data_IF_052320361797
#
_entry.id   IF_052320361797
#
_cell.length_a   1.000
_cell.length_b   1.000
_cell.length_c   1.000
_cell.angle_alpha   90.00
_cell.angle_beta   90.00
_cell.angle_gamma   90.00
#
_symmetry.space_group_name_H-M   'P 1'
#
loop_
_entity.id
_entity.type
_entity.pdbx_description
1 polymer ?
#
# COMPACT_ATOMS: atom_id res chain seq x y z
N UNK A 1 -3.91 -22.08 -9.59
CA UNK A 1 -4.02 -21.20 -8.77
C UNK A 1 -4.89 -20.43 -7.99
N UNK A 2 -5.07 -20.94 -6.15
CA UNK A 2 -6.17 -20.54 -6.13
C UNK A 2 -6.81 -19.35 -5.86
N UNK A 3 -7.97 -18.28 -5.94
CA UNK A 3 -8.36 -17.37 -5.83
C UNK A 3 -7.74 -16.31 -4.77
N UNK A 4 -7.83 -16.96 -3.67
CA UNK A 4 -7.32 -16.14 -2.51
C UNK A 4 -5.39 -15.89 -2.80
N UNK A 5 -4.89 -16.78 -3.12
CA UNK A 5 -3.31 -16.41 -3.29
C UNK A 5 -3.31 -15.81 -4.78
N UNK A 6 -3.99 -15.76 -5.75
CA UNK A 6 -3.92 -14.89 -6.78
C UNK A 6 -4.14 -13.62 -6.17
N UNK A 7 -5.66 -13.01 -5.72
CA UNK A 7 -5.74 -12.14 -5.14
C UNK A 7 -4.76 -11.25 -4.00
N UNK A 8 -4.09 -12.66 -3.57
CA UNK A 8 -2.65 -11.48 -2.16
C UNK A 8 -1.86 -11.80 -3.09
N UNK A 9 -1.07 -11.96 -4.09
CA UNK A 9 -0.60 -11.83 -5.14
C UNK A 9 -0.89 -10.47 -6.11
N UNK A 10 -1.89 -10.13 -6.37
CA UNK A 10 -2.17 -8.74 -6.81
C UNK A 10 -1.62 -7.66 -6.26
N UNK A 11 -2.73 -7.75 -4.74
CA UNK A 11 -2.80 -6.69 -3.91
C UNK A 11 -0.82 -6.42 -3.82
N UNK A 12 -0.50 -7.41 -3.67
CA UNK A 12 1.21 -7.31 -3.67
C UNK A 12 1.99 -6.26 -4.18
N UNK A 13 1.46 -6.80 -5.58
CA UNK A 13 1.91 -6.01 -6.64
C UNK A 13 1.46 -4.42 -7.15
N UNK A 14 0.35 -4.47 -6.31
CA UNK A 14 -0.19 -3.09 -6.15
C UNK A 14 0.40 -2.40 -5.08
N UNK A 15 1.00 -2.92 -4.10
CA UNK A 15 1.66 -2.12 -2.85
C UNK A 15 3.39 -2.13 -3.48
N UNK A 16 3.94 -2.89 -4.58
CA UNK A 16 5.10 -3.25 -4.84
C UNK A 16 5.36 -1.83 -5.98
N UNK A 17 4.20 -1.58 -6.73
CA UNK A 17 3.46 0.07 -7.87
C UNK A 17 3.32 1.33 -6.59
N UNK A 18 3.04 1.16 -5.61
CA UNK A 18 2.78 2.14 -4.62
C UNK A 18 3.94 2.44 -4.21
N UNK A 19 4.80 1.90 -3.85
CA UNK A 19 6.30 2.05 -3.06
C UNK A 19 6.91 2.67 -4.00
N UNK A 20 7.01 1.79 -5.17
CA UNK A 20 7.72 2.08 -6.47
C UNK A 20 7.66 4.17 -6.60
N UNK A 21 6.20 4.04 -7.20
CA UNK A 21 5.84 5.39 -7.49
C UNK A 21 6.07 6.92 -6.41
N UNK A 22 5.64 6.54 -5.06
CA UNK A 22 5.58 7.02 -3.72
C UNK A 22 7.14 7.45 -3.71
N UNK A 23 8.25 6.56 -3.97
CA UNK A 23 9.42 6.66 -3.10
C UNK A 23 10.28 7.39 -4.25
N UNK A 24 10.08 6.41 -5.56
CA UNK A 24 11.32 6.76 -6.44
C UNK A 24 11.26 7.98 -7.56
N UNK A 25 9.25 7.53 -7.63
CA UNK A 25 8.98 8.95 -8.55
C UNK A 25 8.37 10.40 -8.13
N UNK A 26 8.40 10.04 -6.48
CA UNK A 26 8.05 11.08 -5.69
C UNK A 26 6.82 11.29 -5.78
N UNK A 27 5.72 10.90 -6.51
CA UNK A 27 4.92 10.86 -6.94
C UNK A 27 3.62 11.43 -5.57
N UNK A 28 3.51 10.62 -5.12
CA UNK A 28 2.86 10.50 -4.03
C UNK A 28 2.66 11.11 -2.81
N UNK A 29 2.21 12.27 -2.52
CA UNK A 29 2.67 13.41 -1.59
C UNK A 29 1.49 12.97 -0.26
N UNK A 30 1.86 12.57 1.04
CA UNK A 30 1.15 12.66 2.03
C UNK A 30 1.27 14.11 2.82
N UNK A 31 1.61 15.63 2.82
CA UNK A 31 1.87 16.27 3.49
C UNK A 31 2.91 16.89 2.63
N UNK A 32 3.77 17.61 3.54
CA UNK A 32 5.14 18.35 3.37
C UNK A 32 5.99 17.48 3.86
N UNK A 33 7.18 17.52 3.55
CA UNK A 33 8.59 17.41 4.09
C UNK A 33 8.14 15.97 4.56
N UNK A 34 9.30 15.95 5.82
CA UNK A 34 9.50 14.52 6.91
C UNK A 34 7.98 13.34 7.43
N UNK A 35 7.02 14.41 6.82
CA UNK A 35 5.18 13.97 7.29
C UNK A 35 5.69 12.79 6.04
N UNK A 36 5.68 12.76 4.84
CA UNK A 36 5.81 12.36 3.56
C UNK A 36 7.38 10.96 3.88
N UNK A 37 7.98 11.23 4.81
CA UNK A 37 8.94 10.49 4.86
C UNK A 37 8.57 9.52 5.86
N UNK A 38 8.12 9.49 6.91
CA UNK A 38 7.05 8.65 7.75
C UNK A 38 6.44 7.93 7.49
N UNK A 39 5.57 8.55 6.16
CA UNK A 39 4.37 7.72 5.07
C UNK A 39 5.02 6.56 4.12
N UNK A 40 6.33 7.01 3.66
CA UNK A 40 7.10 5.99 2.88
C UNK A 40 7.73 5.31 3.58
N UNK A 41 8.68 5.43 4.78
CA UNK A 41 8.61 4.16 5.81
C UNK A 41 7.52 3.56 6.01
N UNK A 42 6.22 3.65 6.36
CA UNK A 42 5.20 2.56 6.52
C UNK A 42 5.07 1.90 5.42
N UNK A 43 4.79 2.95 4.10
CA UNK A 43 4.72 2.11 2.70
C UNK A 43 5.97 0.88 2.83
N UNK A 44 6.81 0.46 3.23
CA UNK A 44 7.81 -0.21 2.65
C UNK A 44 7.93 -0.96 3.78
N UNK A 45 7.37 -0.51 5.13
CA UNK A 45 7.67 -2.00 6.19
C UNK A 45 6.27 -2.63 6.39
N UNK A 46 5.24 -1.98 5.54
CA UNK A 46 4.28 -2.36 5.13
C UNK A 46 4.18 -4.02 4.01
N UNK A 47 5.22 -3.13 2.90
CA UNK A 47 5.48 -3.89 1.81
C UNK A 47 6.61 -5.38 2.00
N UNK A 48 7.70 -5.15 2.98
CA UNK A 48 8.09 -6.06 3.57
C UNK A 48 7.08 -7.27 4.35
N UNK A 49 6.47 -6.56 5.54
CA UNK A 49 5.88 -7.82 6.12
C UNK A 49 4.94 -8.50 5.46
N UNK A 50 3.84 -7.88 4.04
CA UNK A 50 3.30 -8.54 3.49
C UNK A 50 4.54 -9.74 2.43
N UNK A 51 5.58 -9.12 1.83
CA UNK A 51 5.98 -9.95 1.41
C UNK A 51 6.51 -11.34 2.12
N UNK A 52 7.08 -11.02 3.09
CA UNK A 52 7.60 -12.44 4.14
C UNK A 52 6.14 -13.21 4.38
N UNK A 53 5.37 -12.37 5.05
CA UNK A 53 3.68 -13.46 5.11
C UNK A 53 4.01 -13.76 4.05
N UNK A 54 3.91 -13.87 2.63
CA UNK A 54 3.22 -14.36 1.59
C UNK A 54 3.81 -15.49 1.25
N UNK A 55 5.25 -15.19 1.47
CA UNK A 55 6.37 -16.20 1.27
C UNK A 55 5.98 -17.60 2.07
N UNK A 56 6.30 -16.87 3.71
CA UNK A 56 5.95 -17.77 4.74
C UNK A 56 5.06 -18.91 4.47
N UNK A 57 3.69 -18.09 4.33
CA UNK A 57 2.71 -18.19 4.29
C UNK A 57 2.09 -19.34 3.04
N UNK A 58 3.15 -19.43 1.84
CA UNK A 58 2.32 -20.12 0.68
C UNK A 58 1.37 -21.29 0.86
N UNK A 59 1.92 -22.24 1.27
CA UNK A 59 1.81 -23.23 1.59
C UNK A 59 -0.21 -23.36 2.64
N UNK A 60 0.20 -22.14 3.29
CA UNK A 60 -1.18 -22.02 4.56
C UNK A 60 -1.99 -22.43 3.78
N UNK A 61 -3.02 -22.87 4.66
CA UNK A 61 -4.78 -23.10 3.83
C UNK A 61 -5.51 -21.64 3.43
N UNK A 62 -6.65 -21.93 2.70
CA UNK A 62 -7.33 -20.93 1.92
C UNK A 62 -7.86 -19.77 2.54
N UNK A 63 -8.17 -20.04 4.17
CA UNK A 63 -8.07 -19.18 5.14
C UNK A 63 -7.15 -17.78 5.48
N UNK A 64 -6.13 -18.71 5.28
CA UNK A 64 -4.86 -17.63 5.54
C UNK A 64 -4.82 -16.65 4.50
N UNK A 65 -4.79 -17.24 3.69
CA UNK A 65 -4.66 -15.99 2.35
C UNK A 65 -5.95 -15.49 1.90
N UNK A 66 -6.67 -15.74 2.76
CA UNK A 66 -8.12 -14.74 2.87
C UNK A 66 -8.09 -13.72 3.57
N UNK A 67 -7.56 -14.14 4.79
CA UNK A 67 -7.35 -12.73 6.24
C UNK A 67 -6.17 -11.79 5.60
N UNK A 68 -5.32 -12.82 4.92
CA UNK A 68 -3.55 -11.62 4.70
C UNK A 68 -4.30 -10.84 3.78
N UNK A 69 -4.78 -10.98 2.21
CA UNK A 69 -5.60 -10.66 1.52
C UNK A 69 -6.64 -9.53 1.95
N UNK A 70 -7.48 -9.80 3.00
CA UNK A 70 -7.91 -8.41 3.27
C UNK A 70 -7.81 -7.82 4.08
N UNK A 71 -6.75 -8.03 4.90
CA UNK A 71 -6.05 -7.17 5.67
C UNK A 71 -5.13 -5.83 5.05
N UNK A 72 -4.04 -6.42 4.11
CA UNK A 72 -3.32 -5.36 3.40
C UNK A 72 -4.35 -4.69 2.42
N UNK A 73 -5.44 -5.61 1.84
CA UNK A 73 -6.38 -4.51 1.22
C UNK A 73 -6.76 -3.26 1.67
N UNK A 74 -7.13 -3.83 2.84
CA UNK A 74 -7.89 -2.67 4.26
C UNK A 74 -6.40 -1.73 4.31
N UNK A 75 -5.30 -1.87 4.21
CA UNK A 75 -4.12 -1.22 4.59
C UNK A 75 -4.08 -0.03 3.11
N UNK A 76 -4.09 -1.21 2.10
CA UNK A 76 -3.86 -0.28 1.44
C UNK A 76 -4.71 0.86 0.88
N UNK A 77 -6.13 0.35 1.47
CA UNK A 77 -7.35 1.97 0.91
C UNK A 77 -7.06 2.65 1.99
N UNK A 78 -6.79 2.40 3.50
CA UNK A 78 -6.60 3.38 4.03
C UNK A 78 -5.17 4.43 3.77
N UNK A 79 -4.26 3.67 3.20
CA UNK A 79 -3.05 4.69 2.41
C UNK A 79 -3.49 5.63 1.77
N UNK A 80 -4.41 5.02 0.76
CA UNK A 80 -4.87 6.09 -0.52
C UNK A 80 -5.55 7.18 0.02
N UNK A 81 -6.84 6.32 1.11
CA UNK A 81 -7.03 7.76 1.48
C UNK A 81 -6.51 8.70 2.13
N UNK A 82 -5.53 8.89 2.89
CA UNK A 82 -4.82 9.52 3.58
C UNK A 82 -4.18 9.96 3.10
N UNK A 83 -3.45 9.91 1.64
CA UNK A 83 -3.19 10.39 0.37
C UNK A 83 -3.71 11.49 -0.01
N UNK A 84 -5.39 11.10 -0.69
CA UNK A 84 -6.25 11.89 -1.10
C UNK A 84 -7.39 12.17 -0.45
N UNK A 85 -8.45 11.76 0.13
CA UNK A 85 -9.63 12.36 0.63
C UNK A 85 -9.26 12.93 1.89
N UNK A 86 -8.47 11.91 2.99
CA UNK A 86 -8.36 12.39 4.40
C UNK A 86 -7.32 13.34 4.45
N UNK A 87 -6.68 13.75 3.00
CA UNK A 87 -5.69 14.57 3.55
C UNK A 87 -6.01 15.83 3.92
N UNK A 88 -4.98 16.25 4.87
CA UNK A 88 -5.47 17.42 5.65
C UNK A 88 -6.13 18.76 4.78
N UNK A 89 -6.98 19.53 5.35
CA UNK A 89 -7.80 20.53 4.38
C UNK A 89 -6.54 21.76 4.31
N UNK A 90 -5.67 22.13 4.78
CA UNK A 90 -4.51 22.79 4.30
C UNK A 90 -4.04 22.87 2.87
N UNK A 91 -3.72 21.18 2.12
CA UNK A 91 -3.90 21.02 1.46
C UNK A 91 -4.51 20.00 0.73
N UNK A 92 -5.68 20.59 0.31
CA UNK A 92 -7.12 19.33 -0.44
C UNK A 92 -6.41 18.37 -1.66
N UNK A 93 -7.10 17.80 -2.03
CA UNK A 93 -6.73 16.65 -2.89
C UNK A 93 -6.92 17.64 -4.08
N UNK A 94 -6.10 18.40 -5.05
CA UNK A 94 -6.13 18.88 -6.40
C UNK A 94 -6.83 17.94 -7.49
N UNK A 95 -7.03 16.77 -7.23
CA UNK A 95 -7.64 15.84 -8.20
C UNK A 95 -6.18 15.19 -9.02
N UNK A 96 -5.21 15.34 -8.76
CA UNK A 96 -3.87 14.69 -9.35
C UNK A 96 -3.16 14.53 -8.62
N UNK A 97 -3.01 12.82 -8.79
CA UNK A 97 -2.25 12.17 -7.74
C UNK A 97 -0.26 11.86 -8.37
N UNK A 98 -0.17 12.88 -8.96
CA UNK A 98 1.13 12.96 -9.96
C UNK A 98 1.29 14.21 -9.82
N UNK A 99 2.40 14.94 -9.31
CA UNK A 99 3.32 16.28 -9.22
C UNK A 99 3.20 15.97 -10.84
N UNK A 100 3.16 17.52 -11.30
CA UNK A 100 3.74 18.10 -12.70
C UNK A 100 5.78 18.71 -12.65
#
# INVERSE_FOLDING_TARGET
MDFWKLFNLMILIIQVILVLTGTLFKQIAFGWGLGDLIWYGLLYLMLIIHLILTIVGWKKSRKYHQKLSLTFFLLIVWICLEATIWRDSEYAWNGKIFHD
#
